data_IF_712082512872
#
_entry.id   IF_712082512872
#
_cell.length_a   1.000
_cell.length_b   1.000
_cell.length_c   1.000
_cell.angle_alpha   90.00
_cell.angle_beta   90.00
_cell.angle_gamma   90.00
#
_symmetry.space_group_name_H-M   'P 1'
#
loop_
_entity.id
_entity.type
_entity.pdbx_description
1 polymer ?
#
# COMPACT_ATOMS: atom_id res chain seq x y z
N UNK A 1 -13.73 17.66 -1.21
CA UNK A 1 -13.40 16.85 -2.11
C UNK A 1 -12.11 16.15 -1.64
N UNK A 2 -10.89 15.81 -0.49
CA UNK A 2 -10.54 15.84 -0.60
C UNK A 2 -10.67 14.47 0.22
N UNK A 3 -11.90 14.51 0.91
CA UNK A 3 -12.45 13.32 2.19
C UNK A 3 -13.18 12.22 0.96
N UNK A 4 -13.50 12.25 0.07
CA UNK A 4 -13.59 11.95 -0.94
C UNK A 4 -12.68 11.37 -1.75
N UNK A 5 -11.69 11.66 -2.21
CA UNK A 5 -10.50 11.16 -3.04
C UNK A 5 -9.88 10.22 -1.79
N UNK A 6 -9.75 10.48 -0.72
CA UNK A 6 -9.55 9.52 0.77
C UNK A 6 -9.90 8.34 0.37
N UNK A 7 -11.26 8.34 0.66
CA UNK A 7 -11.91 7.25 0.88
C UNK A 7 -11.69 6.62 -0.94
N UNK A 8 -11.83 6.67 -1.72
CA UNK A 8 -11.81 6.28 -3.28
C UNK A 8 -9.70 5.55 -3.30
N UNK A 9 -8.98 6.41 -2.21
CA UNK A 9 -7.88 6.18 -2.99
C UNK A 9 -7.77 4.57 -1.40
N UNK A 10 -8.03 4.90 -0.23
CA UNK A 10 -8.38 3.97 0.37
C UNK A 10 -8.97 2.24 0.03
N UNK A 11 -10.11 2.46 -0.79
CA UNK A 11 -10.41 1.22 -1.88
C UNK A 11 -9.32 1.09 -3.12
N UNK A 12 -8.44 1.79 -3.73
CA UNK A 12 -7.82 1.18 -4.62
C UNK A 12 -6.60 0.78 -4.43
N UNK A 13 -5.71 1.17 -2.67
CA UNK A 13 -4.96 0.64 -2.57
C UNK A 13 -4.98 -0.39 -1.72
N UNK A 14 -6.61 -0.92 -1.03
CA UNK A 14 -6.74 -1.73 -0.47
C UNK A 14 -7.22 -3.16 -1.91
N UNK A 15 -7.52 -2.87 -2.51
CA UNK A 15 -7.59 -3.47 -3.60
C UNK A 15 -6.81 -4.00 -4.48
N UNK A 16 -5.70 -3.12 -4.61
CA UNK A 16 -4.41 -3.40 -5.74
C UNK A 16 -3.48 -4.14 -4.84
N UNK A 17 -3.45 -4.34 -3.17
CA UNK A 17 -2.47 -4.97 -2.55
C UNK A 17 -2.87 -6.07 -1.64
N UNK A 18 -4.54 -6.08 -2.09
CA UNK A 18 -5.51 -7.28 -1.57
C UNK A 18 -4.78 -8.98 -2.07
N UNK A 19 -4.35 -9.03 -3.49
CA UNK A 19 -3.94 -10.47 -3.88
C UNK A 19 -2.78 -10.38 -3.29
N UNK A 20 -1.39 -9.46 -2.74
CA UNK A 20 -0.33 -9.67 -2.64
C UNK A 20 -0.33 -9.60 -0.68
N UNK A 21 -1.51 -9.38 -0.32
CA UNK A 21 -1.57 -9.47 1.68
C UNK A 21 -2.32 -10.83 1.77
N UNK A 22 -3.37 -11.35 0.96
CA UNK A 22 -3.96 -12.69 1.06
C UNK A 22 -2.35 -13.40 1.17
N UNK A 23 -1.27 -13.79 -0.20
CA UNK A 23 -0.04 -14.59 -0.08
C UNK A 23 0.65 -14.38 1.15
N UNK A 24 0.85 -13.00 1.57
CA UNK A 24 1.26 -12.93 3.12
C UNK A 24 0.80 -13.28 4.02
N UNK A 25 -0.17 -13.60 4.35
CA UNK A 25 -0.67 -14.66 5.40
C UNK A 25 -0.71 -15.99 4.90
N UNK A 26 -0.27 -16.37 4.42
CA UNK A 26 0.04 -18.14 4.24
C UNK A 26 1.76 -18.39 4.07
N UNK A 27 2.61 -17.49 4.05
CA UNK A 27 3.98 -17.30 4.04
C UNK A 27 4.39 -16.79 5.02
N UNK A 28 5.42 -17.51 5.89
CA UNK A 28 5.69 -17.35 7.04
C UNK A 28 7.46 -16.83 6.57
N UNK A 29 7.81 -15.60 7.35
CA UNK A 29 9.37 -15.13 7.23
C UNK A 29 10.17 -16.14 7.58
N UNK A 30 11.58 -15.91 7.12
CA UNK A 30 12.89 -16.70 6.88
C UNK A 30 11.84 -18.30 7.30
N UNK A 31 11.06 -19.05 6.52
CA UNK A 31 10.97 -20.43 6.15
C UNK A 31 11.48 -20.36 4.79
N UNK A 32 12.55 -21.48 4.49
CA UNK A 32 13.00 -22.39 3.55
C UNK A 32 12.17 -23.28 3.33
N UNK A 33 10.90 -23.77 3.42
CA UNK A 33 10.33 -24.85 3.03
C UNK A 33 9.68 -24.42 1.75
N UNK A 34 10.35 -24.72 0.49
CA UNK A 34 9.81 -24.57 -0.75
C UNK A 34 8.47 -25.13 -1.44
N UNK A 35 8.07 -26.41 -0.06
CA UNK A 35 7.03 -27.05 -0.28
C UNK A 35 5.99 -27.03 0.65
N UNK A 36 6.31 -26.06 1.65
CA UNK A 36 5.74 -26.56 3.18
C UNK A 36 5.60 -24.96 3.58
N UNK A 37 4.63 -24.15 2.55
CA UNK A 37 3.70 -23.35 3.84
C UNK A 37 2.27 -22.96 3.29
N UNK A 38 1.49 -24.17 3.49
CA UNK A 38 0.25 -23.74 2.92
C UNK A 38 -0.83 -24.25 1.84
N UNK A 39 0.02 -24.16 0.96
CA UNK A 39 -0.67 -23.21 -0.55
C UNK A 39 -0.17 -24.66 -1.23
N UNK A 40 -1.49 -24.84 -1.94
CA UNK A 40 -1.28 -25.75 -3.01
C UNK A 40 -1.42 -25.33 -4.74
N UNK A 41 -0.19 -25.39 -5.49
CA UNK A 41 -0.53 -24.82 -7.17
C UNK A 41 -1.07 -26.12 -7.64
N UNK A 42 -2.70 -25.62 -8.38
CA UNK A 42 -2.75 -26.06 -9.26
C UNK A 42 -2.37 -25.51 -10.90
N UNK A 43 -2.13 -25.94 -11.99
CA UNK A 43 -2.01 -25.82 -13.02
C UNK A 43 -3.24 -25.98 -13.44
N UNK A 44 -3.75 -24.89 -14.24
CA UNK A 44 -4.87 -24.99 -15.36
C UNK A 44 -4.55 -26.31 -16.54
N UNK A 45 -5.44 -26.45 -17.28
CA UNK A 45 -5.05 -27.40 -18.34
C UNK A 45 -4.02 -26.49 -19.65
N UNK A 46 -3.14 -26.52 -20.09
CA UNK A 46 -2.46 -25.67 -20.82
C UNK A 46 -3.22 -25.81 -22.65
N UNK A 47 -3.75 -24.44 -22.52
CA UNK A 47 -3.89 -24.02 -24.11
C UNK A 47 -2.49 -23.90 -24.48
N UNK A 48 -2.53 -24.38 -25.84
CA UNK A 48 -1.05 -24.36 -26.96
C UNK A 48 -1.43 -23.64 -27.85
N UNK A 49 -3.20 -22.56 -27.74
CA UNK A 49 -3.52 -21.46 -28.79
C UNK A 49 -2.30 -20.58 -28.96
N UNK A 50 -2.06 -19.70 -29.81
CA UNK A 50 -1.11 -18.36 -30.02
C UNK A 50 -1.67 -17.31 -29.51
N UNK A 51 -3.22 -17.29 -28.63
CA UNK A 51 -3.57 -16.21 -27.93
C UNK A 51 -2.93 -16.75 -26.62
N UNK A 52 -2.86 -17.71 -25.96
CA UNK A 52 -2.22 -18.11 -25.12
C UNK A 52 -1.10 -17.87 -24.86
N UNK A 53 0.20 -18.34 -25.97
CA UNK A 53 1.52 -17.75 -26.20
C UNK A 53 1.30 -16.39 -25.97
N UNK A 54 0.57 -15.71 -26.60
CA UNK A 54 1.02 -13.82 -26.27
C UNK A 54 0.32 -13.53 -25.01
N UNK A 55 -0.16 -14.01 -24.31
CA UNK A 55 -0.72 -14.15 -23.32
C UNK A 55 0.43 -13.88 -22.07
N UNK A 56 1.24 -15.01 -22.21
CA UNK A 56 1.90 -15.53 -21.30
C UNK A 56 3.38 -14.53 -21.49
N UNK A 57 4.18 -14.32 -22.73
CA UNK A 57 4.74 -13.70 -22.98
C UNK A 57 4.38 -12.02 -22.24
N UNK A 58 3.50 -11.61 -22.26
CA UNK A 58 2.89 -10.25 -21.68
C UNK A 58 2.70 -10.53 -20.26
N UNK A 59 2.35 -11.60 -20.03
CA UNK A 59 2.19 -11.36 -18.03
C UNK A 59 3.90 -11.72 -17.69
N UNK A 60 4.75 -12.45 -18.27
CA UNK A 60 5.93 -12.48 -18.12
C UNK A 60 6.82 -11.11 -18.12
N UNK A 61 6.66 -10.72 -18.83
CA UNK A 61 6.77 -8.88 -19.38
C UNK A 61 6.60 -8.27 -18.09
N UNK A 62 5.01 -8.64 -17.47
CA UNK A 62 4.66 -7.41 -16.81
C UNK A 62 5.11 -8.08 -15.58
N UNK A 63 5.52 -9.40 -15.36
CA UNK A 63 6.07 -10.11 -14.00
C UNK A 63 7.58 -8.97 -13.94
N UNK A 64 8.45 -9.05 -14.54
CA UNK A 64 9.70 -8.41 -15.17
C UNK A 64 9.50 -7.02 -14.05
N UNK A 65 8.82 -6.27 -14.71
CA UNK A 65 8.80 -4.32 -14.40
C UNK A 65 8.26 -4.44 -12.89
N UNK A 66 7.56 -5.84 -12.41
CA UNK A 66 7.33 -5.43 -11.47
C UNK A 66 8.48 -6.35 -10.48
N UNK A 67 8.84 -7.10 -10.60
CA UNK A 67 9.22 -7.90 -9.75
C UNK A 67 11.13 -8.19 -9.84
N UNK A 68 11.72 -7.14 -10.92
CA UNK A 68 12.82 -7.39 -10.87
C UNK A 68 13.17 -5.22 -10.87
N UNK A 69 14.74 -5.20 -10.50
CA UNK A 69 15.39 -3.81 -11.04
C UNK A 69 15.74 -4.20 -12.83
N UNK A 70 15.87 -3.17 -12.88
CA UNK A 70 16.72 -3.09 -14.00
C UNK A 70 17.91 -3.28 -14.69
N UNK A 71 18.64 -2.97 -13.67
CA UNK A 71 19.86 -3.91 -13.38
C UNK A 71 19.50 -5.23 -13.53
N UNK A 72 18.79 -5.91 -13.04
CA UNK A 72 18.65 -7.66 -13.25
C UNK A 72 17.53 -7.86 -14.41
N UNK A 73 17.07 -7.25 -15.20
CA UNK A 73 16.72 -7.18 -16.30
C UNK A 73 17.46 -7.53 -17.61
N UNK A 74 17.75 -8.94 -17.76
CA UNK A 74 19.06 -9.48 -18.96
C UNK A 74 18.15 -8.76 -20.34
N UNK A 75 19.32 -7.92 -21.15
CA UNK A 75 18.46 -7.63 -22.65
C UNK A 75 18.86 -8.73 -23.56
N UNK A 76 18.89 -9.99 -23.21
CA UNK A 76 19.14 -11.17 -23.68
C UNK A 76 17.22 -11.62 -23.92
N UNK A 77 16.68 -12.00 -24.77
CA UNK A 77 15.34 -12.61 -24.32
C UNK A 77 15.53 -13.60 -24.76
N UNK A 78 15.25 -14.51 -23.56
CA UNK A 78 15.63 -15.91 -23.69
C UNK A 78 15.23 -17.01 -25.18
N UNK A 79 15.83 -17.57 -25.51
CA UNK A 79 15.76 -18.12 -27.28
C UNK A 79 14.73 -19.02 -27.13
N UNK A 80 13.39 -18.71 -27.02
CA UNK A 80 12.53 -19.36 -27.79
C UNK A 80 12.13 -20.93 -27.74
N UNK A 81 12.80 -21.88 -26.43
CA UNK A 81 12.31 -23.17 -26.75
C UNK A 81 12.74 -23.65 -25.61
N UNK A 82 13.19 -23.46 -24.35
CA UNK A 82 13.19 -23.51 -23.00
C UNK A 82 11.91 -22.99 -21.92
N UNK A 83 11.31 -21.66 -22.41
CA UNK A 83 10.38 -21.09 -22.03
C UNK A 83 8.88 -21.40 -21.81
N UNK A 84 8.62 -22.36 -23.19
CA UNK A 84 7.60 -22.87 -23.53
C UNK A 84 6.82 -23.92 -22.13
N UNK A 85 7.92 -24.91 -21.65
CA UNK A 85 7.18 -25.44 -20.77
C UNK A 85 6.62 -24.45 -19.71
N UNK A 86 7.31 -23.44 -19.37
CA UNK A 86 6.27 -22.35 -18.68
C UNK A 86 5.48 -21.53 -19.57
N UNK A 87 4.91 -21.52 -20.67
CA UNK A 87 4.00 -20.87 -21.53
C UNK A 87 2.80 -21.53 -21.36
N UNK A 88 2.83 -22.83 -20.38
CA UNK A 88 1.13 -23.70 -19.65
C UNK A 88 0.64 -23.13 -18.59
N UNK A 89 1.56 -21.34 -17.94
CA UNK A 89 1.32 -21.04 -16.69
C UNK A 89 0.27 -19.81 -16.96
N UNK A 90 -0.29 -19.83 -18.02
CA UNK A 90 -1.35 -18.47 -18.25
C UNK A 90 -2.19 -18.04 -17.24
N UNK A 91 -2.84 -19.67 -16.74
CA UNK A 91 -3.86 -19.80 -15.40
C UNK A 91 -3.05 -20.46 -14.11
N UNK A 92 -2.07 -20.28 -13.68
CA UNK A 92 -1.59 -20.91 -12.57
C UNK A 92 -2.54 -20.03 -11.19
N UNK A 93 -3.09 -21.06 -10.74
CA UNK A 93 -3.58 -20.91 -9.51
C UNK A 93 -3.50 -21.15 -8.42
N UNK A 94 -3.06 -20.09 -7.53
CA UNK A 94 -2.32 -20.29 -5.89
C UNK A 94 -3.47 -21.01 -5.37
N UNK A 95 -3.79 -22.00 -4.67
CA UNK A 95 -5.21 -22.21 -3.82
C UNK A 95 -4.45 -22.34 -2.16
N UNK A 96 -5.30 -21.02 -1.94
CA UNK A 96 -4.95 -20.83 -0.59
C UNK A 96 -5.98 -22.09 0.66
N UNK A 97 -4.98 -22.54 1.59
CA UNK A 97 -5.75 -23.66 2.49
C UNK A 97 -6.99 -23.27 3.27
N UNK A 98 -8.04 -24.19 3.12
CA UNK A 98 -9.53 -23.46 3.72
C UNK A 98 -9.21 -23.39 5.00
N UNK A 99 -9.83 -21.85 5.61
CA UNK A 99 -10.02 -21.92 6.60
C UNK A 99 -10.55 -22.33 7.90
N UNK A 100 -10.43 -22.32 8.74
CA UNK A 100 -10.64 -23.42 9.67
C UNK A 100 -11.79 -23.28 10.53
N UNK A 101 -12.62 -22.19 10.27
CA UNK A 101 -13.67 -21.36 10.57
C UNK A 101 -14.90 -21.49 9.93
N UNK A 102 -14.95 -22.22 8.44
CA UNK A 102 -16.14 -22.22 7.40
C UNK A 102 -16.34 -23.24 7.22
N UNK A 103 -17.44 -23.71 7.54
CA UNK A 103 -18.38 -24.75 7.17
C UNK A 103 -18.95 -24.61 5.56
N UNK A 104 -18.01 -25.19 4.90
CA UNK A 104 -18.28 -24.90 3.36
C UNK A 104 -17.04 -24.84 2.66
N UNK A 105 -16.53 -25.50 1.41
CA UNK A 105 -15.62 -25.90 0.43
C UNK A 105 -15.92 -24.37 -0.25
N UNK A 106 -14.99 -23.50 0.32
CA UNK A 106 -14.54 -22.23 -0.33
C UNK A 106 -13.41 -22.32 -0.53
N UNK A 107 -12.76 -22.91 -1.58
CA UNK A 107 -11.04 -23.15 -1.95
C UNK A 107 -11.06 -21.48 -2.50
N UNK A 108 -10.31 -20.96 -1.85
CA UNK A 108 -9.53 -19.25 -2.04
C UNK A 108 -8.51 -19.33 -3.10
N UNK A 109 -8.79 -18.90 -4.12
CA UNK A 109 -7.95 -19.64 -5.42
C UNK A 109 -7.14 -17.19 -6.02
N UNK A 110 -6.02 -17.98 -6.16
CA UNK A 110 -5.66 -16.78 -6.92
C UNK A 110 -4.69 -16.58 -8.09
N UNK A 111 -5.12 -16.32 -9.25
CA UNK A 111 -4.43 -16.27 -10.56
C UNK A 111 -3.10 -15.22 -10.51
N UNK A 112 -1.89 -15.74 -11.13
CA UNK A 112 -1.12 -15.22 -11.24
C UNK A 112 -1.32 -13.89 -12.15
N UNK A 113 -2.09 -14.05 -12.88
CA UNK A 113 -2.59 -12.66 -13.60
C UNK A 113 -2.78 -11.16 -12.66
N UNK A 114 -3.64 -12.11 -11.89
CA UNK A 114 -4.13 -11.35 -10.69
C UNK A 114 -3.23 -10.36 -9.99
N UNK A 115 -2.12 -10.76 -9.99
CA UNK A 115 -0.90 -10.55 -8.70
C UNK A 115 -0.26 -9.65 -9.29
N UNK A 116 0.06 -10.02 -10.75
CA UNK A 116 0.80 -8.92 -11.50
C UNK A 116 0.10 -7.77 -11.86
N UNK A 117 -0.95 -8.06 -12.06
CA UNK A 117 -1.96 -6.58 -12.81
C UNK A 117 -2.12 -6.09 -11.84
N UNK A 118 -2.54 -5.94 -10.70
CA UNK A 118 -2.65 -5.53 -9.12
C UNK A 118 -1.82 -5.08 -8.93
N UNK A 119 -0.19 -5.48 -8.95
CA UNK A 119 0.67 -4.57 -8.60
C UNK A 119 1.39 -3.80 -9.96
N UNK A 120 1.18 -3.80 -11.00
CA UNK A 120 1.22 -3.14 -11.98
C UNK A 120 0.40 -1.70 -11.66
N UNK A 121 -0.99 -2.21 -11.42
CA UNK A 121 -1.98 -0.75 -10.62
C UNK A 121 -1.42 -0.21 -9.96
N UNK A 122 -0.96 -0.91 -8.52
CA UNK A 122 -0.68 -0.27 -7.87
C UNK A 122 0.61 0.82 -8.08
N UNK A 123 1.54 0.13 -8.74
CA UNK A 123 2.75 1.58 -8.91
C UNK A 123 2.26 2.11 -10.19
N UNK A 124 0.91 2.61 -10.87
CA UNK A 124 0.38 4.00 -11.19
C UNK A 124 -0.26 4.86 -10.18
N UNK A 125 -1.06 4.18 -9.40
CA UNK A 125 -1.64 4.29 -8.30
C UNK A 125 -0.95 5.25 -7.90
N UNK A 126 0.51 4.89 -7.15
CA UNK A 126 1.29 5.56 -6.82
C UNK A 126 2.17 6.86 -8.07
N UNK A 127 2.26 6.72 -9.00
CA UNK A 127 3.30 7.49 -9.96
C UNK A 127 1.60 8.62 -9.76
N UNK A 128 0.23 8.60 -9.92
CA UNK A 128 -0.88 9.61 -10.12
C UNK A 128 -0.45 10.02 -8.59
N UNK A 129 -0.51 9.57 -7.83
CA UNK A 129 -0.05 9.98 -6.36
C UNK A 129 0.98 11.18 -6.25
N UNK A 130 1.94 10.40 -6.25
CA UNK A 130 3.29 11.37 -6.07
C UNK A 130 3.07 12.84 -7.43
N UNK A 131 2.30 12.70 -8.36
CA UNK A 131 2.15 14.03 -9.02
C UNK A 131 0.83 14.62 -8.92
N UNK A 132 0.26 14.22 -8.19
CA UNK A 132 -0.59 15.29 -7.27
C UNK A 132 -0.51 15.74 -6.19
N UNK A 133 0.38 15.01 -5.20
CA UNK A 133 1.31 15.84 -3.87
C UNK A 133 2.27 16.64 -4.48
N UNK A 134 3.02 15.94 -5.54
CA UNK A 134 4.40 16.76 -5.16
C UNK A 134 4.66 16.90 -6.56
N UNK A 135 4.53 16.90 -7.83
CA UNK A 135 4.53 17.67 -9.09
C UNK A 135 3.43 18.80 -9.13
N UNK A 136 4.05 19.87 -9.97
CA UNK A 136 3.06 21.09 -10.45
C UNK A 136 2.49 20.35 -11.47
N UNK A 137 0.76 20.65 -11.54
CA UNK A 137 0.47 20.14 -13.07
C UNK A 137 0.40 21.27 -13.88
N UNK A 138 1.09 22.32 -13.25
CA UNK A 138 1.47 23.45 -14.51
C UNK A 138 2.83 23.82 -14.94
N UNK A 139 3.14 23.06 -15.86
CA UNK A 139 3.64 23.23 -17.54
C UNK A 139 2.99 23.15 -18.39
N UNK A 140 2.26 24.20 -18.90
CA UNK A 140 1.86 24.93 -19.84
C UNK A 140 3.06 24.52 -21.16
N UNK A 141 2.84 24.70 -22.19
CA UNK A 141 4.16 24.38 -23.03
C UNK A 141 4.53 25.87 -23.45
N UNK A 142 5.31 26.63 -22.51
CA UNK A 142 6.21 27.66 -22.31
C UNK A 142 7.02 27.58 -23.24
N UNK A 143 7.04 27.78 -24.46
CA UNK A 143 7.40 28.13 -25.87
C UNK A 143 7.79 29.86 -25.26
N UNK A 144 8.91 29.99 -24.94
CA UNK A 144 9.61 31.63 -24.76
C UNK A 144 11.06 31.36 -24.86
N UNK A 145 11.59 31.89 -25.55
CA UNK A 145 13.28 31.55 -25.47
C UNK A 145 13.88 32.33 -24.55
N UNK A 146 15.15 32.32 -23.98
CA UNK A 146 16.41 32.86 -23.81
C UNK A 146 15.64 34.13 -22.71
N UNK A 147 16.29 34.70 -21.69
CA UNK A 147 16.83 35.48 -20.62
C UNK A 147 17.44 35.14 -19.63
N UNK A 148 18.56 35.30 -19.20
CA UNK A 148 19.74 35.39 -18.05
C UNK A 148 19.72 36.49 -16.86
N UNK A 149 18.72 36.19 -16.02
CA UNK A 149 19.28 37.01 -14.61
C UNK A 149 18.40 36.22 -13.59
N UNK A 150 20.18 36.07 -13.00
CA UNK A 150 19.40 35.51 -11.54
C UNK A 150 18.46 35.48 -10.40
N UNK A 151 17.41 34.72 -10.48
CA UNK A 151 16.99 34.44 -9.22
C UNK A 151 16.81 32.96 -8.99
N UNK A 152 17.19 33.17 -7.70
CA UNK A 152 16.99 31.62 -7.03
C UNK A 152 15.96 31.14 -7.06
N UNK A 153 15.39 29.84 -7.80
CA UNK A 153 14.27 29.18 -8.01
C UNK A 153 13.69 29.02 -6.64
N UNK A 154 12.98 30.12 -6.20
CA UNK A 154 11.44 29.51 -5.10
C UNK A 154 11.08 28.58 -5.81
N UNK A 155 11.49 27.30 -4.71
CA UNK A 155 11.46 26.10 -5.29
C UNK A 155 10.16 25.56 -4.71
N UNK A 156 8.83 26.37 -5.05
CA UNK A 156 7.98 26.33 -4.88
C UNK A 156 7.16 24.32 -5.16
N UNK A 157 7.82 23.92 -5.06
CA UNK A 157 7.44 22.45 -4.94
C UNK A 157 6.00 22.01 -4.32
N UNK A 158 4.79 22.36 -4.18
CA UNK A 158 3.62 21.98 -3.51
C UNK A 158 2.45 21.98 -4.82
N UNK A 159 2.60 20.95 -5.25
CA UNK A 159 1.48 20.53 -5.94
C UNK A 159 0.13 20.80 -5.09
N UNK A 160 -0.63 19.70 -5.35
CA UNK A 160 -1.88 19.74 -4.40
C UNK A 160 -1.44 19.50 -2.82
N UNK A 161 -0.65 19.77 -2.21
CA UNK A 161 -0.02 19.06 -0.65
C UNK A 161 -0.81 20.33 0.35
N UNK A 162 -0.93 21.43 -0.75
CA UNK A 162 -1.19 23.14 0.48
C UNK A 162 -2.37 22.91 0.53
N UNK A 163 -3.40 22.27 -0.49
CA UNK A 163 -4.87 22.29 -0.41
C UNK A 163 -5.27 20.91 0.76
N UNK A 164 -4.47 20.09 1.02
CA UNK A 164 -4.65 19.03 1.73
C UNK A 164 -5.12 19.26 3.66
N UNK A 165 -6.05 18.86 3.75
CA UNK A 165 -6.46 19.11 5.28
C UNK A 165 -5.12 18.25 6.25
N UNK A 166 -5.09 18.01 7.56
CA UNK A 166 -3.64 17.49 8.05
C UNK A 166 -4.80 15.85 8.12
N UNK A 167 -6.00 15.88 8.58
CA UNK A 167 -6.52 14.43 8.82
C UNK A 167 -6.61 13.71 7.30
N UNK A 168 -6.91 14.72 5.92
CA UNK A 168 -7.05 13.67 5.05
C UNK A 168 -5.42 13.11 4.56
N UNK A 169 -4.43 13.90 4.88
CA UNK A 169 -2.82 13.97 4.48
C UNK A 169 -2.58 12.51 5.50
N UNK A 170 -3.10 12.72 7.10
CA UNK A 170 -2.84 11.50 7.92
C UNK A 170 -3.06 10.08 7.43
N UNK A 171 -4.38 9.85 6.43
CA UNK A 171 -5.17 9.04 5.61
C UNK A 171 -3.93 8.97 4.63
N UNK A 172 -3.49 9.70 3.78
CA UNK A 172 -2.72 9.44 2.78
C UNK A 172 -1.28 8.77 2.90
N UNK A 173 -1.02 9.11 4.17
CA UNK A 173 0.26 8.75 4.75
C UNK A 173 0.15 7.28 5.54
N UNK A 174 -0.53 7.09 6.17
CA UNK A 174 -1.22 5.80 6.58
C UNK A 174 -1.13 5.14 5.48
N UNK A 175 -1.86 4.86 4.41
CA UNK A 175 -1.91 4.01 3.28
C UNK A 175 -0.60 3.88 2.44
N UNK A 176 0.17 5.07 2.28
CA UNK A 176 1.91 5.56 2.03
C UNK A 176 2.59 3.86 2.58
N UNK A 177 2.26 4.30 3.44
CA UNK A 177 3.28 2.87 5.08
C UNK A 177 2.71 2.31 4.52
N UNK A 178 1.08 1.34 4.15
CA UNK A 178 0.75 0.36 4.42
C UNK A 178 1.61 -0.34 3.55
N UNK A 179 1.74 0.11 1.97
CA UNK A 179 2.61 0.10 1.06
C UNK A 179 3.18 -0.33 1.24
N UNK A 180 4.35 0.27 1.76
CA UNK A 180 5.62 0.26 1.94
C UNK A 180 6.14 -0.60 2.63
N UNK A 181 5.43 -1.18 3.81
CA UNK A 181 4.98 -2.37 5.06
C UNK A 181 4.81 -3.75 4.20
N UNK A 182 3.99 -3.56 3.54
CA UNK A 182 3.68 -4.94 2.70
C UNK A 182 4.56 -5.17 1.66
N UNK A 183 5.10 -4.14 1.09
CA UNK A 183 6.13 -4.33 -0.21
C UNK A 183 7.77 -5.37 0.51
N UNK A 184 7.65 -4.45 1.83
CA UNK A 184 9.11 -4.96 2.47
C UNK A 184 8.51 -6.44 3.07
N UNK A 185 7.64 -6.44 3.94
CA UNK A 185 6.87 -7.81 4.24
C UNK A 185 7.10 -9.04 3.53
N UNK A 186 6.98 -8.53 2.19
CA UNK A 186 6.84 -9.34 0.87
C UNK A 186 8.18 -9.92 0.57
N UNK A 187 9.19 -8.98 0.70
CA UNK A 187 10.37 -8.91 0.58
C UNK A 187 11.24 -10.33 1.63
N UNK A 188 10.74 -10.46 2.51
CA UNK A 188 11.25 -10.92 4.34
C UNK A 188 10.90 -12.85 3.57
N UNK A 189 9.79 -12.81 2.67
CA UNK A 189 8.71 -13.81 2.36
C UNK A 189 9.86 -15.11 1.51
N UNK A 190 10.86 -15.74 1.83
CA UNK A 190 11.77 -16.21 0.64
C UNK A 190 10.82 -17.39 0.32
N UNK A 191 10.19 -17.89 0.76
CA UNK A 191 9.24 -19.27 -0.16
C UNK A 191 8.28 -18.30 -0.92
N UNK A 192 7.72 -17.21 -0.98
CA UNK A 192 7.03 -16.86 -1.79
C UNK A 192 7.68 -15.64 -3.14
N UNK A 193 8.68 -15.46 -3.00
CA UNK A 193 9.59 -15.04 -3.60
C UNK A 193 9.94 -16.47 -4.46
N UNK A 194 10.94 -17.53 -4.36
CA UNK A 194 10.26 -18.77 -5.28
C UNK A 194 9.46 -19.06 -6.21
N UNK A 195 8.71 -19.51 -5.05
CA UNK A 195 7.40 -19.32 -5.80
C UNK A 195 7.22 -18.36 -6.87
N UNK A 196 7.05 -17.19 -7.21
CA UNK A 196 6.69 -15.92 -8.27
C UNK A 196 7.34 -16.23 -9.31
N UNK A 197 9.12 -16.82 -8.36
CA UNK A 197 10.29 -16.84 -9.46
C UNK A 197 9.67 -17.62 -10.81
N UNK A 198 9.66 -18.87 -10.11
CA UNK A 198 9.31 -20.22 -10.86
C UNK A 198 8.01 -19.90 -11.74
N UNK A 199 6.97 -19.52 -10.86
CA UNK A 199 5.53 -19.29 -12.02
C UNK A 199 5.77 -17.95 -12.82
N UNK A 200 6.22 -17.24 -12.79
CA UNK A 200 6.63 -16.38 -13.71
C UNK A 200 7.65 -16.40 -14.49
N UNK A 201 8.54 -17.76 -14.55
CA UNK A 201 9.80 -17.86 -15.39
C UNK A 201 10.78 -16.69 -15.86
N UNK A 202 10.82 -15.85 -14.29
CA UNK A 202 11.98 -15.11 -14.58
C UNK A 202 13.39 -15.14 -13.91
N UNK A 203 14.46 -14.70 -14.36
CA UNK A 203 15.79 -15.30 -14.09
C UNK A 203 16.28 -14.59 -12.84
N UNK A 204 15.68 -13.53 -12.06
CA UNK A 204 16.11 -13.01 -10.60
C UNK A 204 15.18 -13.58 -9.64
N UNK A 205 15.41 -13.24 -8.17
CA UNK A 205 14.42 -13.85 -7.25
C UNK A 205 13.38 -12.89 -7.41
N UNK A 206 12.08 -12.84 -7.52
CA UNK A 206 11.17 -11.66 -6.96
C UNK A 206 11.08 -10.51 -6.11
N UNK A 207 11.22 -9.82 -6.33
CA UNK A 207 11.40 -8.81 -4.93
C UNK A 207 10.26 -7.18 -5.51
N UNK A 208 9.79 -6.79 -4.43
CA UNK A 208 8.94 -5.56 -4.68
C UNK A 208 10.25 -3.97 -4.01
N UNK A 209 11.28 -4.18 -4.38
CA UNK A 209 12.56 -2.94 -4.04
C UNK A 209 11.75 -1.84 -4.36
N UNK A 210 11.01 -1.92 -5.72
CA UNK A 210 10.74 -0.61 -6.80
C UNK A 210 9.37 0.09 -5.80
N UNK A 211 8.77 -1.41 -5.67
CA UNK A 211 7.40 -0.70 -5.13
C UNK A 211 7.31 -0.08 -3.20
N UNK A 212 8.38 -1.11 -2.64
CA UNK A 212 8.91 -0.13 -0.83
C UNK A 212 9.92 1.23 -1.51
N UNK A 213 10.53 1.35 -2.55
CA UNK A 213 10.80 2.69 -2.30
C UNK A 213 10.45 3.63 -3.09
N UNK A 214 9.52 3.22 -3.70
CA UNK A 214 8.27 4.38 -4.54
C UNK A 214 7.49 4.89 -3.76
N UNK A 215 6.45 4.09 -2.81
CA UNK A 215 5.64 4.30 -1.45
C UNK A 215 6.54 5.01 -0.55
N UNK A 216 7.72 4.95 -0.18
CA UNK A 216 8.65 5.58 1.00
C UNK A 216 8.83 6.69 0.58
N UNK A 217 9.80 6.66 -0.50
CA UNK A 217 9.75 8.38 -1.25
C UNK A 217 8.90 9.10 -1.47
N UNK A 218 7.72 9.06 -2.01
CA UNK A 218 6.92 9.57 -2.10
C UNK A 218 6.18 10.43 -0.17
N UNK A 219 5.61 9.32 0.14
CA UNK A 219 5.69 9.07 1.81
C UNK A 219 6.53 10.12 2.74
N UNK A 220 8.21 10.42 2.21
CA UNK A 220 9.01 11.04 2.87
C UNK A 220 9.00 12.33 2.53
N UNK A 221 9.06 12.36 0.77
CA UNK A 221 8.88 13.70 0.11
C UNK A 221 7.76 14.63 0.54
N UNK A 222 6.35 14.08 0.56
CA UNK A 222 5.61 14.81 1.00
C UNK A 222 5.30 15.10 2.54
N UNK A 223 5.50 14.34 3.42
CA UNK A 223 5.77 15.08 4.81
C UNK A 223 7.28 15.76 5.06
N UNK A 224 8.41 15.82 4.26
CA UNK A 224 9.12 16.98 4.41
C UNK A 224 8.82 18.56 3.98
N UNK A 225 8.03 17.76 2.86
CA UNK A 225 7.18 18.98 1.97
C UNK A 225 6.33 19.93 2.88
N UNK A 226 5.02 18.90 3.73
CA UNK A 226 4.51 19.48 4.43
C UNK A 226 4.86 19.95 5.55
N UNK A 227 5.89 19.38 6.51
CA UNK A 227 6.18 20.39 7.39
C UNK A 227 7.33 21.99 7.05
N UNK A 228 7.62 21.76 5.38
CA UNK A 228 8.74 22.94 5.50
C UNK A 228 7.32 24.35 4.81
N UNK A 229 6.16 23.63 4.47
CA UNK A 229 5.11 24.55 4.01
C UNK A 229 3.99 25.18 5.02
N UNK A 230 3.68 24.19 6.05
CA UNK A 230 3.25 24.63 7.33
C UNK A 230 3.93 25.47 8.57
N UNK A 231 5.50 25.59 8.74
CA UNK A 231 6.20 26.36 9.08
C UNK A 231 7.38 26.80 8.42
N UNK A 232 7.51 28.53 8.10
CA UNK A 232 8.55 28.88 7.80
C UNK A 232 9.64 28.94 8.01
N UNK A 233 9.90 29.17 9.59
CA UNK A 233 11.34 28.92 10.63
C UNK A 233 10.61 27.85 11.85
N UNK A 234 11.09 26.79 11.86
CA UNK A 234 11.46 25.85 12.46
C UNK A 234 12.46 26.18 13.35
N UNK A 235 12.22 26.31 14.52
CA UNK A 235 14.13 26.55 15.35
C UNK A 235 14.24 24.78 16.25
N UNK A 236 14.96 24.96 16.67
CA UNK A 236 15.65 23.44 17.03
C UNK A 236 14.80 23.61 18.56
N UNK A 237 14.65 24.80 18.96
CA UNK A 237 14.03 24.44 20.68
C UNK A 237 12.66 23.88 20.35
N UNK A 238 11.96 24.59 19.31
CA UNK A 238 10.49 24.30 19.09
C UNK A 238 10.16 22.89 19.08
N UNK A 239 11.31 22.20 18.11
CA UNK A 239 11.11 20.68 17.91
C UNK A 239 11.46 20.22 19.09
N UNK A 240 12.43 20.60 20.04
CA UNK A 240 12.57 19.80 21.06
C UNK A 240 11.51 20.05 22.48
N UNK A 241 10.71 21.15 22.09
CA UNK A 241 9.57 21.16 22.43
C UNK A 241 8.15 20.04 22.28
N UNK A 242 8.19 19.98 21.29
CA UNK A 242 7.27 18.91 20.79
C UNK A 242 7.42 17.86 21.07
N UNK A 243 8.88 17.08 20.91
CA UNK A 243 8.98 15.79 21.09
C UNK A 243 9.32 15.06 22.35
N UNK A 244 9.55 16.60 23.30
CA UNK A 244 9.89 16.22 25.12
C UNK A 244 8.77 16.63 26.27
N UNK A 245 8.10 17.90 25.75
CA UNK A 245 7.22 18.06 27.02
C UNK A 245 5.52 17.69 26.90
N UNK A 246 5.14 16.53 25.87
CA UNK A 246 3.57 15.80 25.90
C UNK A 246 3.72 14.59 26.95
N UNK A 247 5.08 14.16 27.36
CA UNK A 247 5.44 13.23 28.76
C UNK A 247 4.94 12.93 30.08
N UNK A 248 5.19 14.80 30.00
CA UNK A 248 5.23 14.72 31.42
C UNK A 248 3.33 14.98 31.88
N UNK A 249 2.55 14.90 31.29
CA UNK A 249 1.10 15.21 31.31
C UNK A 249 0.26 13.87 31.54
N UNK A 250 0.97 12.76 30.89
CA UNK A 250 0.18 11.19 31.26
C UNK A 250 0.28 10.60 32.29
N UNK A 251 0.85 11.07 33.29
CA UNK A 251 0.67 9.95 34.50
C UNK A 251 0.50 10.30 36.01
N UNK A 252 -0.92 11.58 35.84
CA UNK A 252 -1.88 11.81 36.62
C UNK A 252 -3.39 11.74 36.35
N UNK A 253 -3.57 10.56 36.25
CA UNK A 253 -4.75 10.44 36.54
C UNK A 253 -4.99 8.94 37.09
N UNK A 254 -4.99 8.80 38.41
CA UNK A 254 -5.39 8.19 39.27
C UNK A 254 -6.96 8.87 39.96
N UNK A 255 -7.37 8.28 39.26
CA UNK A 255 -8.96 8.84 40.15
C UNK A 255 -10.05 7.38 40.46
N UNK A 256 -10.06 7.47 41.02
CA UNK A 256 -11.10 6.10 42.24
C UNK A 256 -12.10 6.43 42.11
N UNK A 257 -13.36 5.43 41.67
CA UNK A 257 -14.34 5.14 42.63
C UNK A 257 -15.62 5.79 42.13
N UNK A 258 -16.57 5.02 41.47
CA UNK A 258 -17.92 4.79 42.09
C UNK A 258 -18.56 3.91 41.36
N UNK A 259 -19.16 2.63 41.81
CA UNK A 259 -20.14 1.79 41.80
C UNK A 259 -21.42 2.32 42.61
N UNK A 260 -22.56 2.71 41.31
CA UNK A 260 -23.60 2.47 41.85
C UNK A 260 -24.75 2.10 40.59
N UNK A 261 -25.48 1.52 40.75
CA UNK A 261 -26.82 0.50 39.94
C UNK A 261 -27.42 1.22 39.73
N UNK A 262 -27.99 1.17 38.78
CA UNK A 262 -29.79 1.92 37.74
C UNK A 262 -30.32 1.20 37.23
N UNK A 263 -31.76 0.42 37.49
CA UNK A 263 -32.28 -0.28 37.10
C UNK A 263 -32.97 -1.11 35.45
N UNK A 264 -32.99 -2.00 35.65
CA UNK A 264 -33.92 -2.98 34.58
C UNK A 264 -35.33 -2.61 34.07
N UNK A 265 -36.01 -2.75 33.20
CA UNK A 265 -36.75 -2.82 32.80
C UNK A 265 -37.81 -1.21 32.18
N UNK A 266 -37.65 -1.88 30.73
CA UNK A 266 -39.02 -1.18 30.51
C UNK A 266 -39.31 -1.94 28.71
N UNK A 267 -40.50 -2.94 29.14
CA UNK A 267 -40.69 -3.37 27.79
C UNK A 267 -42.54 -2.50 27.08
N UNK A 268 -42.55 -2.53 25.74
CA UNK A 268 -43.63 -2.64 25.37
C UNK A 268 -43.51 -2.19 23.81
N UNK A 269 -43.85 -3.34 22.77
CA UNK A 269 -44.36 -3.47 21.64
C UNK A 269 -44.42 -2.22 20.47
N UNK A 270 -44.13 -2.40 19.64
CA UNK A 270 -44.83 -2.29 18.04
C UNK A 270 -43.60 -2.83 17.10
N UNK A 271 -44.41 -3.90 16.38
CA UNK A 271 -43.95 -4.67 15.72
C UNK A 271 -44.02 -4.38 13.82
N UNK A 272 -43.18 -4.04 13.01
CA UNK A 272 -43.24 -3.55 11.48
C UNK A 272 -42.47 -4.73 10.57
N UNK A 273 -42.84 -4.96 9.52
CA UNK A 273 -42.13 -6.08 8.89
C UNK A 273 -40.88 -6.02 8.05
N UNK A 274 -40.17 -7.20 7.76
CA UNK A 274 -38.71 -7.24 7.21
C UNK A 274 -38.94 -6.62 5.83
N UNK A 275 -38.50 -5.08 6.12
CA UNK A 275 -37.59 -4.34 5.16
C UNK A 275 -36.20 -4.78 5.32
N UNK A 276 -35.54 -5.84 4.36
CA UNK A 276 -34.43 -6.15 4.23
C UNK A 276 -33.28 -4.99 4.03
N UNK A 277 -32.58 -4.96 5.51
CA UNK A 277 -31.09 -4.00 5.57
C UNK A 277 -30.12 -4.62 5.00
N UNK A 278 -30.09 -5.48 4.09
CA UNK A 278 -28.77 -5.30 3.79
C UNK A 278 -27.78 -4.36 4.39
N UNK A 279 -27.30 -4.44 6.05
CA UNK A 279 -26.32 -3.05 6.15
C UNK A 279 -25.36 -3.92 5.29
N UNK A 280 -25.00 -2.95 4.62
CA UNK A 280 -23.40 -3.09 3.46
C UNK A 280 -22.28 -2.95 4.91
N UNK A 281 -21.87 -4.42 5.67
CA UNK A 281 -20.84 -4.34 6.49
C UNK A 281 -19.69 -4.38 5.31
N UNK A 282 -19.25 -2.96 5.05
CA UNK A 282 -18.19 -3.15 3.98
C UNK A 282 -17.45 -1.83 4.13
N UNK A 283 -16.97 -1.27 5.51
CA UNK A 283 -15.53 -0.72 5.52
C UNK A 283 -14.85 -1.28 6.67
N UNK A 284 -13.95 -2.12 6.76
CA UNK A 284 -13.13 -2.06 7.44
C UNK A 284 -12.02 -1.14 7.63
N UNK A 285 -12.16 -0.03 7.80
CA UNK A 285 -11.27 1.18 7.85
C UNK A 285 -9.91 0.83 8.67
N UNK A 286 -8.70 1.11 7.70
CA UNK A 286 -7.30 0.09 7.74
C UNK A 286 -7.32 0.90 9.07
N UNK A 287 -7.00 0.37 10.24
CA UNK A 287 -6.80 0.90 11.71
C UNK A 287 -5.31 1.82 11.36
N UNK A 288 -5.95 2.97 11.93
CA UNK A 288 -4.75 4.00 12.12
C UNK A 288 -3.03 3.33 12.13
N UNK A 289 -2.22 3.70 11.52
CA UNK A 289 -0.55 2.81 11.67
C UNK A 289 -0.44 3.88 12.53
N UNK A 290 -0.98 5.12 13.03
CA UNK A 290 -0.23 6.55 13.64
C UNK A 290 -1.58 6.96 14.25
N UNK A 291 -0.17 7.94 15.26
CA UNK A 291 -1.23 8.85 15.63
C UNK A 291 -1.58 9.89 15.06
N UNK A 292 -3.68 10.17 15.53
CA UNK A 292 -4.01 11.05 13.91
C UNK A 292 -3.57 12.53 14.66
N UNK A 293 -3.69 13.57 13.65
CA UNK A 293 -4.05 14.94 13.92
C UNK A 293 -4.83 15.37 15.30
N UNK A 294 -4.89 16.28 16.12
CA UNK A 294 -5.87 16.78 16.83
C UNK A 294 -6.28 17.71 16.00
N UNK A 295 -5.94 18.49 15.06
CA UNK A 295 -6.41 19.53 14.57
C UNK A 295 -6.16 19.87 12.95
N UNK A 296 -6.67 20.63 12.09
CA UNK A 296 -6.30 20.94 10.71
C UNK A 296 -4.83 22.11 10.91
N UNK A 297 -4.57 21.90 11.45
CA UNK A 297 -3.25 22.80 11.56
C UNK A 297 -2.11 22.22 12.74
N UNK A 298 -2.02 21.33 12.93
CA UNK A 298 -1.30 20.01 14.06
C UNK A 298 0.18 19.80 13.47
N UNK A 299 0.90 20.81 12.91
CA UNK A 299 2.03 20.63 12.52
C UNK A 299 3.20 20.23 13.49
N UNK A 300 2.94 20.06 14.86
CA UNK A 300 3.71 19.10 15.97
C UNK A 300 3.49 17.88 15.59
N UNK A 301 2.27 17.22 14.97
CA UNK A 301 1.73 15.97 14.49
C UNK A 301 2.88 15.62 13.61
N UNK A 302 3.40 16.44 12.48
CA UNK A 302 4.15 15.91 11.35
C UNK A 302 5.82 15.78 11.85
N UNK A 303 6.24 16.76 13.01
CA UNK A 303 7.74 16.48 13.41
C UNK A 303 7.25 15.40 13.76
N UNK A 304 6.35 14.80 15.24
CA UNK A 304 6.24 13.78 15.73
C UNK A 304 6.70 12.46 14.75
N UNK A 305 5.79 12.51 13.44
CA UNK A 305 5.63 11.29 12.62
C UNK A 305 7.20 11.35 11.94
N UNK A 306 7.62 12.68 11.65
CA UNK A 306 9.22 12.26 11.11
C UNK A 306 9.71 11.47 12.08
N UNK A 307 9.75 12.26 13.19
CA UNK A 307 11.02 11.68 14.81
C UNK A 307 10.81 10.44 14.48
N UNK A 308 9.83 9.47 14.65
CA UNK A 308 9.45 8.14 14.41
C UNK A 308 9.59 7.25 13.50
N UNK A 309 9.73 7.91 11.98
CA UNK A 309 10.05 7.41 10.84
C UNK A 309 11.90 7.19 11.35
N UNK A 310 12.29 8.39 11.90
CA UNK A 310 13.88 8.19 12.25
C UNK A 310 14.46 7.09 13.08
N UNK A 311 13.56 6.82 13.74
CA UNK A 311 13.98 5.47 14.51
C UNK A 311 12.93 4.47 14.75
N UNK A 312 12.96 3.73 13.34
CA UNK A 312 12.05 2.71 12.93
C UNK A 312 12.96 2.31 11.93
#
# INVERSE_FOLDING_TARGET
MWRLACCALEDAFSTTLEPVKNLLGYFHSGSENLSGDACEMKMAAPSISPSAEAEYWRIRAMAQQVFMLDTQCSPKTPNNKEGFEHAQSCLLIIELPPDKKSNGHSQKSIPFRTIVVSLLSHQVLLQNLYDILLEEFVKGPSHTEEKVVHQLPETKLTGFLRYISMQNLAVIFDLLLDSYRTAREFDTRTGLKCLLKKVSGIGGAANLYRQSAMSFNIYFHALICAIVTNQENITAEQVKKILFEEDERSTDSSQQCSSEDEDIFEETAQVSPPRGKEKRQWRARLPSLSVQPVSNADWAWLIKRLHKLCME
#
